data_IF_474401696157
#
_entry.id   IF_474401696157
#
_cell.length_a   1.000
_cell.length_b   1.000
_cell.length_c   1.000
_cell.angle_alpha   90.00
_cell.angle_beta   90.00
_cell.angle_gamma   90.00
#
_symmetry.space_group_name_H-M   'P 1'
#
loop_
_entity.id
_entity.type
_entity.pdbx_description
1 polymer ?
#
# COMPACT_ATOMS: atom_id res chain seq x y z
N UNK A 1 -16.68 24.22 29.12
CA UNK A 1 -16.79 22.72 28.20
C UNK A 1 -16.39 22.86 26.46
N UNK A 2 -16.60 23.84 25.83
CA UNK A 2 -16.50 23.93 24.40
C UNK A 2 -14.50 23.42 24.34
N UNK A 3 -14.46 24.04 25.17
CA UNK A 3 -12.48 24.57 25.03
C UNK A 3 -12.20 23.30 25.38
N UNK A 4 -12.34 22.26 26.42
CA UNK A 4 -11.64 20.81 26.52
C UNK A 4 -11.60 19.84 25.10
N UNK A 5 -13.44 20.10 24.60
CA UNK A 5 -13.69 19.43 23.47
C UNK A 5 -13.22 19.36 22.22
N UNK A 6 -12.50 20.99 22.03
CA UNK A 6 -12.31 20.60 20.60
C UNK A 6 -10.61 20.38 20.73
N UNK A 7 -9.91 20.68 21.89
CA UNK A 7 -8.44 20.29 22.07
C UNK A 7 -8.10 18.92 22.49
N UNK A 8 -9.37 17.91 23.12
CA UNK A 8 -9.29 16.35 22.59
C UNK A 8 -9.17 16.09 21.30
N UNK A 9 -10.13 16.98 20.62
CA UNK A 9 -10.30 16.13 19.18
C UNK A 9 -9.46 16.66 18.22
N UNK A 10 -8.44 17.54 18.66
CA UNK A 10 -6.96 17.62 17.77
C UNK A 10 -6.46 17.12 18.10
N UNK A 11 -5.98 16.10 19.48
CA UNK A 11 -5.35 15.37 20.10
C UNK A 11 -5.43 14.10 19.22
N UNK A 12 -7.25 13.57 19.56
CA UNK A 12 -7.30 12.39 19.11
C UNK A 12 -6.95 12.38 17.76
N UNK A 13 -7.35 13.11 16.50
CA UNK A 13 -6.25 13.72 15.16
C UNK A 13 -4.71 13.12 14.95
N UNK A 14 -4.11 14.35 16.01
CA UNK A 14 -3.09 14.12 16.10
C UNK A 14 -2.53 12.74 16.07
N UNK A 15 -3.32 11.45 17.27
CA UNK A 15 -2.58 10.82 17.75
C UNK A 15 -2.51 9.78 16.68
N UNK A 16 -4.22 9.77 15.92
CA UNK A 16 -4.13 8.93 14.82
C UNK A 16 -2.83 8.57 13.59
N UNK A 17 -2.73 9.97 13.50
CA UNK A 17 -1.67 10.76 12.60
C UNK A 17 -0.23 9.74 12.52
N UNK A 18 -0.28 9.74 14.18
CA UNK A 18 1.27 8.87 14.26
C UNK A 18 1.04 7.85 14.41
N UNK A 19 -0.36 6.89 14.73
CA UNK A 19 -0.53 5.69 14.12
C UNK A 19 -1.35 5.14 12.85
N UNK A 20 -0.93 6.18 11.65
CA UNK A 20 -0.56 5.89 10.62
C UNK A 20 0.71 5.51 10.36
N UNK A 21 1.31 4.28 10.07
CA UNK A 21 2.68 4.07 9.72
C UNK A 21 3.04 4.21 8.33
N UNK A 22 3.70 5.19 8.37
CA UNK A 22 4.41 5.33 6.91
C UNK A 22 4.61 4.36 5.80
N UNK A 23 4.42 3.78 4.63
CA UNK A 23 4.65 3.01 4.25
C UNK A 23 6.36 2.50 4.69
N UNK A 24 5.89 1.07 4.54
CA UNK A 24 6.95 0.12 5.50
C UNK A 24 8.24 0.43 4.26
N UNK A 25 9.90 0.55 5.41
CA UNK A 25 10.58 0.05 5.47
C UNK A 25 11.89 0.98 5.03
N UNK A 26 11.37 1.03 3.37
CA UNK A 26 12.04 2.07 3.10
C UNK A 26 11.99 3.89 2.85
N UNK A 27 11.15 3.93 3.79
CA UNK A 27 10.70 5.33 4.48
C UNK A 27 11.18 5.88 5.79
N UNK A 28 11.61 4.75 6.46
CA UNK A 28 12.63 5.47 7.57
C UNK A 28 14.11 6.48 7.38
N UNK A 29 14.81 6.33 6.27
CA UNK A 29 15.94 6.98 5.76
C UNK A 29 15.54 8.02 5.26
N UNK A 30 14.04 8.69 4.78
CA UNK A 30 13.62 9.66 4.17
C UNK A 30 13.14 10.37 5.09
N UNK A 31 12.39 10.12 6.43
CA UNK A 31 12.05 11.31 7.74
C UNK A 31 13.03 11.55 7.59
N UNK A 32 14.61 11.62 8.12
CA UNK A 32 15.81 12.61 8.00
C UNK A 32 15.73 13.74 7.36
N UNK A 33 16.04 13.34 5.73
CA UNK A 33 15.26 14.46 5.10
C UNK A 33 14.50 15.49 5.59
N UNK A 34 13.28 15.07 5.90
CA UNK A 34 12.09 16.32 6.00
C UNK A 34 12.36 16.88 6.98
N UNK A 35 13.15 16.87 8.18
CA UNK A 35 13.52 17.26 8.87
C UNK A 35 13.80 18.43 9.27
N UNK A 36 15.00 19.01 7.72
CA UNK A 36 15.38 20.51 7.24
C UNK A 36 14.41 21.00 6.57
N UNK A 37 12.73 20.72 6.13
CA UNK A 37 12.39 21.09 5.68
C UNK A 37 11.20 22.42 6.00
N UNK A 38 11.76 23.31 5.17
CA UNK A 38 10.73 25.07 6.15
C UNK A 38 9.85 25.30 6.95
N UNK A 39 8.63 24.03 6.56
CA UNK A 39 7.70 23.91 7.59
C UNK A 39 7.59 23.33 8.78
N UNK A 40 8.78 22.78 9.48
CA UNK A 40 9.19 22.32 10.14
C UNK A 40 9.77 23.60 11.21
N UNK A 41 10.56 24.34 10.75
CA UNK A 41 11.29 25.70 11.30
C UNK A 41 9.77 26.68 11.77
N UNK A 42 9.15 26.78 10.57
CA UNK A 42 7.83 27.51 10.62
C UNK A 42 6.79 26.88 11.93
N UNK A 43 6.90 25.72 11.91
CA UNK A 43 6.11 25.32 12.88
C UNK A 43 6.62 25.40 14.39
N UNK A 44 7.87 25.13 14.33
CA UNK A 44 8.73 25.54 15.55
C UNK A 44 8.42 26.82 16.01
N UNK A 45 8.82 27.86 15.55
CA UNK A 45 8.21 29.29 15.95
C UNK A 45 6.70 29.41 16.26
N UNK A 46 5.87 29.14 15.15
CA UNK A 46 4.45 29.10 15.46
C UNK A 46 4.53 28.72 17.18
N UNK A 47 4.96 27.36 17.13
CA UNK A 47 4.60 26.70 18.64
C UNK A 47 5.58 27.22 19.87
N UNK A 48 6.49 27.88 19.66
CA UNK A 48 7.42 28.49 20.25
C UNK A 48 7.10 30.35 20.86
N UNK A 49 5.96 30.56 20.09
CA UNK A 49 5.37 32.02 20.29
C UNK A 49 4.43 31.96 21.10
N UNK A 50 4.09 33.04 21.91
CA UNK A 50 1.98 33.14 23.00
C UNK A 50 1.91 34.77 22.61
N UNK A 51 2.61 35.26 21.63
CA UNK A 51 2.22 36.79 21.18
C UNK A 51 1.19 36.55 19.99
N UNK A 52 0.00 36.60 20.18
CA UNK A 52 -1.19 36.32 18.92
C UNK A 52 -0.90 36.94 17.53
N UNK A 53 -0.10 38.15 17.71
CA UNK A 53 0.15 38.61 16.13
C UNK A 53 1.11 38.17 14.81
N UNK A 54 2.04 37.97 16.40
CA UNK A 54 2.99 37.17 15.74
C UNK A 54 2.58 35.68 15.46
N UNK A 55 2.09 34.44 16.19
CA UNK A 55 1.32 33.73 15.78
C UNK A 55 0.13 33.69 14.35
N UNK A 56 -0.32 34.65 14.20
CA UNK A 56 -0.74 35.10 13.00
C UNK A 56 -0.11 35.21 12.03
N UNK A 57 0.96 35.74 12.03
CA UNK A 57 1.87 36.15 10.98
C UNK A 57 2.57 34.38 10.50
N UNK A 58 2.92 33.95 11.61
CA UNK A 58 4.01 32.37 11.36
C UNK A 58 2.54 31.54 11.05
N UNK A 59 1.58 31.59 11.12
CA UNK A 59 0.54 30.79 10.76
C UNK A 59 -0.07 30.92 9.36
N UNK A 60 -0.18 32.62 8.59
CA UNK A 60 0.27 32.42 7.38
C UNK A 60 1.33 32.08 6.50
N UNK A 61 2.35 32.16 6.83
CA UNK A 61 3.60 31.89 6.21
C UNK A 61 3.50 30.03 6.44
N UNK A 62 2.55 29.50 7.68
CA UNK A 62 2.89 28.01 7.10
C UNK A 62 1.85 27.17 6.80
N UNK A 63 0.56 28.41 6.89
CA UNK A 63 -0.52 27.38 5.75
C UNK A 63 0.05 27.65 4.03
N UNK A 64 0.87 28.63 3.60
CA UNK A 64 1.38 28.59 2.16
C UNK A 64 2.20 27.83 2.00
N UNK A 65 2.98 27.29 2.64
CA UNK A 65 4.27 26.16 2.62
C UNK A 65 3.15 24.89 2.59
N UNK A 66 2.36 24.57 3.46
CA UNK A 66 1.58 23.62 3.62
C UNK A 66 1.14 23.63 2.17
N UNK A 67 0.14 24.85 1.51
CA UNK A 67 -0.36 24.33 0.59
C UNK A 67 0.72 24.24 -0.58
N UNK A 68 1.46 24.27 -0.52
CA UNK A 68 2.87 24.13 -1.79
C UNK A 68 3.17 22.61 -1.97
N UNK A 69 3.23 22.36 -0.38
CA UNK A 69 3.72 20.82 -0.34
C UNK A 69 2.69 19.75 -0.70
N UNK A 70 1.33 20.24 -0.39
CA UNK A 70 0.01 19.34 -0.76
C UNK A 70 -0.15 19.55 -2.46
N UNK A 71 0.09 20.33 -2.72
CA UNK A 71 -0.33 20.32 -4.54
C UNK A 71 0.96 19.71 -5.41
N UNK A 72 2.09 19.95 -4.63
CA UNK A 72 3.45 19.20 -5.29
C UNK A 72 3.51 17.45 -5.26
N UNK A 73 2.69 17.14 -3.80
CA UNK A 73 2.35 15.60 -3.66
C UNK A 73 1.18 15.54 -4.39
N UNK A 74 -0.11 16.18 -4.99
CA UNK A 74 -1.11 15.74 -5.54
C UNK A 74 -0.57 15.79 -6.90
N UNK A 75 0.42 17.28 -7.69
CA UNK A 75 0.78 16.78 -9.02
C UNK A 75 1.58 15.26 -9.19
N UNK A 76 2.30 14.72 -7.98
CA UNK A 76 3.27 13.62 -8.23
C UNK A 76 2.46 12.70 -8.36
N UNK A 77 1.29 12.46 -7.78
CA UNK A 77 0.63 11.24 -7.67
C UNK A 77 -0.09 11.93 -8.94
N UNK A 78 -0.58 12.51 -9.74
CA UNK A 78 -1.15 12.59 -11.13
C UNK A 78 0.10 12.17 -12.12
N UNK A 79 0.91 13.05 -12.05
CA UNK A 79 2.15 12.23 -12.79
C UNK A 79 1.84 10.85 -12.84
N UNK A 80 2.17 9.32 -11.76
CA UNK A 80 2.18 8.26 -12.03
C UNK A 80 0.59 7.84 -13.02
N UNK A 81 -0.46 8.49 -13.05
CA UNK A 81 -1.84 8.30 -13.10
C UNK A 81 -2.05 8.19 -14.58
N UNK A 82 -1.28 9.40 -15.23
CA UNK A 82 -1.13 10.08 -16.54
C UNK A 82 -0.06 10.13 -17.75
N UNK A 83 1.17 9.53 -17.18
CA UNK A 83 2.04 9.08 -18.02
C UNK A 83 2.59 7.54 -17.38
N UNK A 84 3.85 7.34 -18.38
CA UNK A 84 4.28 5.90 -18.52
C UNK A 84 4.99 5.92 -17.17
N UNK A 85 4.88 4.70 -16.33
CA UNK A 85 5.35 4.41 -14.82
C UNK A 85 6.82 4.66 -15.19
N UNK A 86 7.89 5.36 -14.30
CA UNK A 86 9.22 5.40 -14.48
C UNK A 86 9.27 5.31 -13.09
N UNK A 87 10.78 4.98 -12.54
CA UNK A 87 10.78 4.85 -11.29
C UNK A 87 11.45 6.48 -10.84
N UNK A 88 12.07 7.26 -11.63
CA UNK A 88 12.20 8.72 -11.40
C UNK A 88 10.94 9.57 -10.82
N UNK A 89 9.46 9.10 -11.19
CA UNK A 89 8.22 9.89 -10.74
C UNK A 89 8.06 9.00 -9.47
N UNK A 90 8.05 7.16 -9.35
CA UNK A 90 7.96 6.87 -7.34
C UNK A 90 8.52 7.34 -6.98
N UNK A 91 9.93 7.48 -6.97
CA UNK A 91 10.87 7.90 -5.74
C UNK A 91 10.87 9.68 -5.49
N UNK A 92 10.03 10.61 -6.96
CA UNK A 92 9.73 11.60 -6.45
C UNK A 92 8.67 11.95 -5.69
N UNK A 93 7.40 10.96 -5.94
CA UNK A 93 6.11 10.47 -5.34
C UNK A 93 6.33 9.98 -3.82
N UNK A 94 7.32 9.33 -3.48
CA UNK A 94 7.57 9.00 -2.14
C UNK A 94 8.51 10.17 -1.45
N UNK A 95 8.98 11.15 -2.37
CA UNK A 95 9.81 11.80 -1.01
C UNK A 95 8.62 13.03 -1.08
N UNK A 96 7.58 13.47 -1.72
CA UNK A 96 6.85 14.31 -1.89
C UNK A 96 5.63 14.02 -0.61
N UNK A 97 5.03 12.21 -0.70
CA UNK A 97 4.35 11.85 0.25
C UNK A 97 5.03 11.79 1.67
N UNK A 98 5.90 12.39 1.46
CA UNK A 98 6.57 12.48 2.96
C UNK A 98 6.99 13.54 3.89
N UNK A 99 6.99 14.79 2.77
CA UNK A 99 7.17 16.04 2.47
C UNK A 99 5.54 16.41 3.49
N UNK A 100 4.78 16.04 2.72
CA UNK A 100 3.54 16.15 2.88
C UNK A 100 2.75 16.01 4.17
N UNK A 101 3.12 14.44 4.76
CA UNK A 101 2.93 13.36 5.96
C UNK A 101 3.87 14.43 7.28
N UNK A 102 5.15 15.21 7.13
CA UNK A 102 5.54 16.10 8.00
C UNK A 102 5.02 17.21 7.94
N UNK A 103 3.99 17.98 6.64
CA UNK A 103 3.47 19.27 6.97
C UNK A 103 1.89 18.95 7.88
N UNK A 104 1.62 17.58 7.60
CA UNK A 104 0.39 17.08 8.17
C UNK A 104 0.65 17.37 9.55
N UNK A 105 1.65 16.78 10.09
CA UNK A 105 1.66 16.84 11.71
C UNK A 105 2.62 17.96 12.43
N UNK A 106 3.21 19.19 11.85
CA UNK A 106 3.45 20.39 12.02
C UNK A 106 1.84 20.78 11.82
N UNK A 107 1.27 21.03 11.22
CA UNK A 107 -0.19 21.79 11.49
C UNK A 107 -1.17 21.04 12.30
N UNK A 108 -0.98 19.83 12.36
CA UNK A 108 -1.69 19.65 13.93
C UNK A 108 -1.18 20.13 14.86
N UNK A 109 0.21 19.91 15.01
CA UNK A 109 1.09 20.14 16.07
C UNK A 109 0.78 22.18 16.44
N UNK A 110 0.57 22.94 15.59
CA UNK A 110 0.41 24.38 15.40
C UNK A 110 -1.32 24.37 15.63
N UNK A 111 -2.13 23.80 15.51
CA UNK A 111 -3.21 23.67 15.71
C UNK A 111 -3.97 23.48 17.58
N UNK A 112 -3.42 22.27 17.96
CA UNK A 112 -3.04 21.87 19.49
C UNK A 112 -2.92 23.16 20.41
N UNK A 113 -1.63 23.65 20.11
CA UNK A 113 -1.34 24.98 20.19
C UNK A 113 -1.95 26.00 20.35
N UNK A 114 -2.62 26.44 19.55
CA UNK A 114 -3.75 27.82 18.82
C UNK A 114 -4.93 27.62 19.57
N UNK A 115 -5.08 26.15 20.08
CA UNK A 115 -6.57 26.09 20.63
C UNK A 115 -6.15 25.90 22.26
N UNK A 116 -5.29 25.84 22.66
CA UNK A 116 -5.12 25.93 23.90
C UNK A 116 -4.46 27.75 24.24
N UNK A 117 -3.94 28.12 23.22
CA UNK A 117 -3.61 29.19 23.52
C UNK A 117 -4.82 30.58 23.43
N UNK A 118 -5.94 30.31 22.78
CA UNK A 118 -7.30 30.98 22.32
C UNK A 118 -8.06 30.86 22.84
N UNK A 119 -8.64 31.44 24.05
CA UNK A 119 -9.74 31.75 25.00
C UNK A 119 -10.98 32.33 24.51
N UNK A 120 -10.80 32.88 23.02
CA UNK A 120 -11.67 34.24 22.03
C UNK A 120 -12.89 32.93 21.32
N UNK A 121 -13.87 33.28 21.70
CA UNK A 121 -15.20 32.75 20.58
C UNK A 121 -14.87 33.09 19.27
N UNK A 122 -14.37 33.81 18.48
CA UNK A 122 -13.95 34.00 17.17
C UNK A 122 -12.72 33.24 16.87
N UNK A 123 -11.64 33.44 18.24
CA UNK A 123 -10.31 32.65 17.51
C UNK A 123 -10.35 30.89 17.47
N UNK A 124 -11.75 30.53 18.11
CA UNK A 124 -12.09 28.70 18.18
C UNK A 124 -12.78 28.98 17.04
N UNK A 125 -13.89 29.52 16.68
CA UNK A 125 -14.30 29.09 15.19
C UNK A 125 -13.44 28.69 14.18
N UNK A 126 -12.07 29.99 14.23
CA UNK A 126 -11.29 29.70 13.12
C UNK A 126 -10.56 28.66 13.24
N UNK A 127 -10.22 28.06 14.78
CA UNK A 127 -9.34 26.87 14.55
C UNK A 127 -10.22 25.58 14.52
N UNK A 128 -11.45 25.70 14.41
CA UNK A 128 -12.32 24.42 14.21
C UNK A 128 -12.70 24.33 12.84
N UNK A 129 -12.78 25.65 11.96
CA UNK A 129 -12.41 25.92 10.64
C UNK A 129 -11.41 25.16 10.23
N UNK A 130 -10.08 25.09 10.82
CA UNK A 130 -8.85 24.60 10.16
C UNK A 130 -8.84 23.14 10.16
N UNK A 131 -8.90 22.49 11.76
CA UNK A 131 -9.19 21.52 11.82
C UNK A 131 -9.75 20.11 11.31
N UNK A 132 -10.73 21.05 10.80
CA UNK A 132 -11.75 20.36 9.80
C UNK A 132 -11.00 20.20 8.31
N UNK A 133 -10.81 21.16 7.68
CA UNK A 133 -9.73 21.25 7.07
C UNK A 133 -8.98 20.35 7.03
N UNK A 134 -8.03 20.26 8.02
CA UNK A 134 -6.75 19.42 8.39
C UNK A 134 -7.70 17.85 8.43
N UNK A 135 -8.77 17.89 8.76
CA UNK A 135 -9.10 16.20 8.65
C UNK A 135 -9.30 15.92 6.90
N UNK A 136 -9.85 16.38 6.17
CA UNK A 136 -9.95 16.46 5.08
C UNK A 136 -8.96 16.61 4.37
N UNK A 137 -7.83 16.78 4.43
CA UNK A 137 -6.56 16.67 4.04
C UNK A 137 -5.43 15.37 4.31
N UNK A 138 -5.91 15.09 5.53
CA UNK A 138 -5.73 13.66 6.18
C UNK A 138 -6.35 12.45 5.28
N UNK A 139 -7.54 12.38 5.06
CA UNK A 139 -8.49 11.54 4.12
C UNK A 139 -7.64 11.71 2.85
N UNK A 140 -8.01 12.87 2.57
CA UNK A 140 -6.98 12.90 1.02
C UNK A 140 -5.89 12.27 0.94
N UNK A 141 -4.95 13.04 1.94
CA UNK A 141 -3.49 12.23 1.75
C UNK A 141 -3.67 10.02 1.53
N UNK A 142 -4.52 9.87 3.17
CA UNK A 142 -4.47 8.15 2.19
C UNK A 142 -5.66 7.57 1.49
N UNK A 143 -6.05 8.55 0.79
CA UNK A 143 -6.87 8.03 -0.31
C UNK A 143 -6.17 7.60 -1.60
N UNK A 144 -5.14 9.22 -1.46
CA UNK A 144 -3.92 8.99 -2.97
C UNK A 144 -3.10 8.33 -2.60
N UNK A 145 -2.54 8.00 -1.40
CA UNK A 145 -1.36 7.05 -1.65
C UNK A 145 -1.84 5.55 -1.41
N UNK A 146 -3.30 4.98 -1.11
CA UNK A 146 -4.15 4.18 -1.51
C UNK A 146 -3.76 3.46 -2.79
N UNK A 147 -4.72 4.97 -3.88
CA UNK A 147 -4.58 4.98 -5.06
C UNK A 147 -3.34 5.37 -5.97
N UNK A 148 -2.30 5.23 -5.35
CA UNK A 148 -0.80 5.38 -6.47
C UNK A 148 0.00 3.90 -5.74
N UNK A 149 -0.34 4.05 -5.01
CA UNK A 149 0.12 2.04 -4.36
C UNK A 149 -0.87 0.94 -5.06
N UNK A 150 -2.03 1.20 -5.54
CA UNK A 150 -2.60 0.34 -6.03
C UNK A 150 -2.09 0.76 -7.70
N UNK A 151 -2.20 2.00 -8.53
CA UNK A 151 -1.86 1.97 -10.10
C UNK A 151 -0.27 1.63 -10.11
N UNK A 152 0.58 1.44 -9.21
CA UNK A 152 2.03 0.62 -9.62
C UNK A 152 1.50 -0.48 -9.47
N UNK A 153 1.07 -0.93 -8.45
CA UNK A 153 0.66 -2.85 -8.29
C UNK A 153 0.32 -3.06 -9.41
N UNK A 154 -1.30 -2.23 -10.17
CA UNK A 154 -1.60 -3.17 -11.34
C UNK A 154 -0.54 -2.66 -12.70
N UNK A 155 0.38 -1.80 -12.90
CA UNK A 155 1.46 -1.82 -13.87
C UNK A 155 2.29 -2.69 -13.49
N UNK A 156 3.01 -3.18 -12.40
CA UNK A 156 3.95 -3.89 -11.85
C UNK A 156 3.07 -5.62 -12.31
N UNK A 157 1.96 -5.80 -12.55
CA UNK A 157 1.57 -7.10 -12.53
C UNK A 157 1.12 -6.76 -14.14
N UNK A 158 1.03 -5.86 -14.93
CA UNK A 158 0.35 -5.73 -15.81
C UNK A 158 1.56 -5.63 -17.69
N UNK A 159 1.38 -4.47 -17.23
CA UNK A 159 2.97 -3.73 -18.03
C UNK A 159 4.20 -3.63 -17.28
N UNK A 160 4.61 -4.66 -17.10
CA UNK A 160 6.25 -4.95 -16.64
C UNK A 160 6.91 -4.42 -17.65
N UNK A 161 8.31 -3.75 -17.64
CA UNK A 161 9.22 -3.23 -18.48
C UNK A 161 10.06 -4.31 -17.97
N UNK A 162 10.93 -4.41 -19.43
CA UNK A 162 12.03 -5.33 -19.30
C UNK A 162 13.20 -4.77 -18.64
N UNK A 163 13.97 -5.48 -17.82
CA UNK A 163 14.82 -5.18 -16.65
C UNK A 163 13.89 -3.80 -15.41
N UNK A 164 12.83 -3.63 -15.37
CA UNK A 164 11.88 -3.08 -14.10
C UNK A 164 12.81 -4.09 -12.73
N UNK A 165 13.15 -3.76 -12.01
CA UNK A 165 12.83 -3.80 -10.32
C UNK A 165 11.59 -3.60 -10.19
N UNK A 166 11.27 -5.37 -9.30
CA UNK A 166 9.77 -5.34 -9.15
C UNK A 166 10.28 -6.33 -7.83
N UNK A 167 9.25 -5.60 -7.02
CA UNK A 167 9.06 -6.18 -5.18
C UNK A 167 7.94 -6.66 -4.82
N UNK A 168 7.95 -7.94 -4.60
CA UNK A 168 6.28 -8.81 -4.38
C UNK A 168 6.34 -8.26 -2.94
N UNK A 169 6.85 -8.20 -1.73
CA UNK A 169 6.30 -7.67 -0.91
C UNK A 169 5.31 -6.54 -1.26
N UNK A 170 5.14 -5.27 -1.65
CA UNK A 170 4.98 -4.61 -2.31
C UNK A 170 3.75 -4.67 -3.12
N UNK A 171 4.02 -5.70 -3.73
CA UNK A 171 2.89 -6.31 -4.90
C UNK A 171 1.63 -7.18 -4.45
N UNK A 172 2.24 -8.37 -3.78
CA UNK A 172 1.18 -9.22 -3.34
C UNK A 172 0.53 -8.61 -2.73
N UNK A 173 0.24 -7.64 -1.31
CA UNK A 173 -0.83 -7.15 -0.57
C UNK A 173 -2.10 -6.62 -1.70
N UNK A 174 -1.87 -5.81 -2.97
CA UNK A 174 -2.43 -5.20 -3.99
C UNK A 174 -2.91 -6.19 -4.84
N UNK A 175 -2.74 -7.20 -5.09
CA UNK A 175 -3.34 -8.55 -6.35
C UNK A 175 -4.58 -8.77 -5.81
N UNK A 176 -5.64 -8.69 -4.66
CA UNK A 176 -6.82 -8.76 -4.58
C UNK A 176 -7.60 -7.96 -5.28
N UNK A 177 -6.88 -6.52 -5.48
CA UNK A 177 -7.62 -5.15 -5.71
C UNK A 177 -7.52 -5.07 -7.26
N UNK A 178 -6.32 -5.37 -7.91
CA UNK A 178 -5.99 -5.35 -9.12
C UNK A 178 -6.84 -6.39 -9.71
N UNK A 179 -7.02 -7.74 -9.25
CA UNK A 179 -7.82 -8.48 -9.79
C UNK A 179 -9.43 -8.31 -9.41
N UNK A 180 -10.00 -7.49 -8.54
CA UNK A 180 -11.72 -7.37 -8.65
C UNK A 180 -11.48 -6.24 -9.37
N UNK A 181 -10.72 -5.18 -9.88
CA UNK A 181 -10.70 -3.97 -11.10
C UNK A 181 -10.77 -4.75 -12.09
N UNK A 182 -9.92 -5.59 -12.53
CA UNK A 182 -9.70 -6.22 -13.95
C UNK A 182 -11.15 -7.04 -13.66
N UNK A 183 -11.65 -7.73 -13.49
CA UNK A 183 -12.74 -8.58 -12.89
C UNK A 183 -14.37 -7.46 -13.23
N UNK A 184 -14.21 -5.95 -12.68
CA UNK A 184 -15.32 -5.31 -12.71
C UNK A 184 -15.30 -4.50 -13.88
N UNK A 185 -13.88 -4.72 -14.90
CA UNK A 185 -13.93 -4.25 -16.35
C UNK A 185 -14.65 -4.69 -17.05
N UNK A 186 -15.58 -6.08 -16.88
CA UNK A 186 -15.81 -6.88 -17.76
C UNK A 186 -17.33 -6.74 -17.88
N UNK A 187 -18.01 -5.77 -19.35
CA UNK A 187 -18.99 -5.02 -19.26
C UNK A 187 -20.40 -6.24 -19.61
N UNK A 188 -20.47 -7.35 -19.10
CA UNK A 188 -21.62 -7.87 -19.49
C UNK A 188 -22.35 -8.34 -17.91
N UNK A 189 -23.39 -8.21 -17.66
CA UNK A 189 -24.34 -8.21 -16.65
C UNK A 189 -24.51 -9.42 -15.77
N UNK A 190 -25.10 -10.83 -16.97
CA UNK A 190 -25.44 -11.87 -17.11
C UNK A 190 -24.26 -12.11 -16.44
N UNK A 191 -22.78 -12.20 -17.20
CA UNK A 191 -21.78 -12.89 -16.71
C UNK A 191 -20.74 -12.19 -15.00
N UNK A 192 -21.63 -11.18 -14.76
CA UNK A 192 -21.18 -10.69 -13.34
C UNK A 192 -22.14 -11.63 -12.53
N UNK A 193 -22.99 -11.50 -13.10
CA UNK A 193 -23.80 -12.44 -11.57
C UNK A 193 -23.04 -14.16 -11.84
N UNK A 194 -22.93 -14.86 -12.67
CA UNK A 194 -22.30 -16.09 -12.78
C UNK A 194 -20.87 -15.47 -12.03
N UNK A 195 -20.29 -15.38 -12.30
CA UNK A 195 -19.11 -15.16 -12.07
C UNK A 195 -18.74 -14.10 -10.57
N UNK A 196 -19.82 -13.53 -10.23
CA UNK A 196 -20.33 -13.06 -8.42
C UNK A 196 -19.86 -14.61 -7.16
N UNK A 197 -20.85 -15.30 -8.24
CA UNK A 197 -20.86 -16.77 -7.48
C UNK A 197 -19.47 -17.47 -7.13
N UNK A 198 -18.52 -16.87 -7.99
CA UNK A 198 -17.03 -17.71 -8.20
C UNK A 198 -16.00 -16.60 -7.15
N UNK A 199 -16.80 -15.73 -7.12
CA UNK A 199 -15.70 -14.85 -6.07
C UNK A 199 -15.64 -15.95 -4.47
N UNK A 200 -16.20 -16.61 -4.81
CA UNK A 200 -16.30 -18.10 -3.54
C UNK A 200 -14.80 -19.17 -3.85
N UNK A 201 -14.62 -18.83 -5.83
CA UNK A 201 -13.63 -20.05 -6.03
C UNK A 201 -12.24 -20.00 -6.04
N UNK A 202 -11.44 -20.63 -6.08
CA UNK A 202 -10.13 -21.14 -5.29
C UNK A 202 -9.07 -20.22 -5.83
N UNK A 203 -10.05 -19.00 -6.46
CA UNK A 203 -8.99 -18.10 -6.61
C UNK A 203 -9.08 -16.88 -5.31
N UNK A 204 -10.06 -16.86 -4.77
CA UNK A 204 -9.69 -15.80 -3.84
C UNK A 204 -9.16 -16.82 -2.84
N UNK A 205 -8.83 -17.58 -2.39
CA UNK A 205 -8.32 -18.72 -1.34
C UNK A 205 -6.70 -18.70 -1.85
N UNK A 206 -6.16 -18.74 -3.45
CA UNK A 206 -4.82 -18.46 -3.96
C UNK A 206 -4.39 -17.23 -3.85
N UNK A 207 -5.47 -16.47 -3.44
CA UNK A 207 -4.71 -14.59 -3.13
C UNK A 207 -4.67 -15.16 -2.03
N UNK A 208 -5.36 -14.88 -0.85
CA UNK A 208 -4.94 -15.08 0.27
C UNK A 208 -4.07 -15.70 1.02
N UNK A 209 -4.08 -16.89 0.38
CA UNK A 209 -2.49 -17.92 0.46
C UNK A 209 -1.05 -16.87 0.18
N UNK A 210 -1.38 -16.30 -1.19
CA UNK A 210 0.05 -15.29 -1.38
C UNK A 210 0.41 -14.23 -0.34
N UNK A 211 -1.17 -14.03 -0.05
CA UNK A 211 -0.72 -12.72 0.89
C UNK A 211 -0.53 -13.17 2.32
N UNK A 212 -0.66 -14.03 2.70
CA UNK A 212 -0.36 -14.80 4.13
C UNK A 212 0.92 -15.39 3.95
N UNK A 213 0.62 -15.76 3.00
CA UNK A 213 3.04 -16.12 3.27
C UNK A 213 3.85 -15.19 3.02
N UNK A 214 3.37 -13.50 2.49
CA UNK A 214 4.33 -12.46 2.12
C UNK A 214 3.77 -11.51 3.36
N UNK A 215 2.99 -12.25 4.47
CA UNK A 215 2.86 -11.35 5.66
C UNK A 215 4.24 -11.74 6.64
N UNK A 216 4.30 -12.80 6.65
CA UNK A 216 5.29 -13.34 7.44
C UNK A 216 6.64 -13.03 7.19
N UNK A 217 7.31 -12.83 8.56
CA UNK A 217 8.58 -11.66 8.76
C UNK A 217 9.41 -12.14 8.20
N UNK A 218 9.95 -13.30 8.30
CA UNK A 218 10.87 -14.04 7.50
C UNK A 218 10.67 -14.73 5.76
N UNK A 219 9.55 -13.80 5.51
CA UNK A 219 9.62 -14.57 3.90
C UNK A 219 10.57 -13.51 3.08
N UNK A 220 11.34 -14.08 2.36
CA UNK A 220 12.10 -13.47 1.67
C UNK A 220 11.19 -13.21 -0.02
N UNK A 221 12.02 -12.68 -0.98
CA UNK A 221 11.49 -12.08 -2.28
C UNK A 221 11.34 -13.46 -3.36
N UNK A 222 12.53 -14.28 -2.72
CA UNK A 222 12.75 -15.73 -3.21
C UNK A 222 11.92 -16.88 -3.09
N UNK A 223 10.91 -16.75 -2.20
CA UNK A 223 9.71 -17.31 -1.17
C UNK A 223 8.77 -16.66 -1.75
N UNK A 224 8.24 -15.34 -2.41
CA UNK A 224 7.37 -14.91 -2.74
C UNK A 224 7.17 -15.03 -4.07
N UNK A 225 8.48 -15.33 -4.54
CA UNK A 225 8.32 -15.31 -6.44
C UNK A 225 7.90 -16.94 -6.29
N UNK A 226 8.44 -18.06 -5.48
CA UNK A 226 7.99 -19.38 -5.90
C UNK A 226 7.20 -19.75 -5.24
N UNK A 227 6.16 -18.74 -4.37
CA UNK A 227 4.90 -19.04 -3.91
C UNK A 227 4.09 -18.71 -5.32
N UNK A 228 4.09 -17.51 -6.27
CA UNK A 228 3.75 -17.06 -6.92
C UNK A 228 3.63 -17.71 -8.61
N UNK A 229 5.04 -18.48 -8.43
CA UNK A 229 4.76 -19.67 -9.76
C UNK A 229 3.95 -20.58 -8.98
N UNK A 230 3.82 -21.27 -8.15
CA UNK A 230 3.30 -22.37 -7.65
C UNK A 230 1.71 -22.16 -7.85
N UNK A 231 1.62 -20.54 -7.63
CA UNK A 231 0.17 -20.56 -8.14
C UNK A 231 -0.48 -20.50 -9.39
N UNK A 232 0.41 -19.91 -9.86
CA UNK A 232 0.60 -19.67 -11.89
C UNK A 232 0.75 -21.38 -12.26
N UNK A 233 1.38 -21.87 -12.06
CA UNK A 233 1.74 -23.54 -12.43
C UNK A 233 0.59 -24.51 -12.15
N UNK A 234 -0.51 -24.17 -10.99
CA UNK A 234 -1.45 -24.89 -10.41
C UNK A 234 -2.56 -24.35 -11.60
N UNK A 235 -2.46 -22.90 -11.45
CA UNK A 235 -3.72 -22.47 -12.71
C UNK A 235 -3.26 -22.69 -14.53
N UNK A 236 -2.40 -22.72 -14.74
CA UNK A 236 -1.84 -23.24 -16.21
C UNK A 236 -2.03 -24.33 -16.23
N UNK A 237 -1.41 -25.45 -15.73
CA UNK A 237 -1.52 -26.94 -15.75
C UNK A 237 -2.87 -27.66 -15.64
N UNK A 238 -4.04 -27.18 -13.99
CA UNK A 238 -4.63 -28.01 -13.58
C UNK A 238 -6.30 -27.28 -14.37
N UNK A 239 -6.43 -26.25 -15.18
CA UNK A 239 -7.22 -25.34 -15.24
C UNK A 239 -7.79 -25.53 -16.84
N UNK A 240 -8.92 -26.16 -17.16
CA UNK A 240 -9.26 -26.32 -18.69
C UNK A 240 -9.46 -24.65 -19.69
N UNK A 241 -9.34 -23.64 -18.55
CA UNK A 241 -8.89 -22.45 -19.28
C UNK A 241 -7.68 -21.64 -18.09
N UNK A 242 -7.30 -22.46 -18.10
CA UNK A 242 -5.70 -21.90 -17.07
C UNK A 242 -4.96 -20.78 -18.46
N UNK A 243 -4.33 -21.69 -19.49
CA UNK A 243 -3.73 -20.83 -20.60
C UNK A 243 -4.67 -20.00 -21.24
N UNK A 244 -4.22 -19.04 -21.93
CA UNK A 244 -4.76 -18.50 -23.18
C UNK A 244 -4.97 -19.27 -24.12
N UNK A 245 -6.06 -19.58 -24.92
CA UNK A 245 -6.42 -20.31 -26.36
C UNK A 245 -6.56 -19.67 -27.53
N UNK A 246 -7.09 -20.12 -28.55
CA UNK A 246 -7.77 -19.29 -29.80
C UNK A 246 -8.97 -19.26 -29.16
N UNK A 247 -9.64 -20.04 -28.38
CA UNK A 247 -10.55 -19.55 -28.29
C UNK A 247 -11.70 -18.73 -26.76
N UNK A 248 -10.21 -19.06 -25.69
CA UNK A 248 -10.63 -18.69 -24.32
C UNK A 248 -9.53 -17.85 -23.63
N UNK A 249 -9.84 -16.78 -23.14
CA UNK A 249 -9.21 -15.76 -22.64
C UNK A 249 -8.24 -16.11 -21.53
N UNK A 250 -8.33 -17.39 -20.92
CA UNK A 250 -7.17 -17.69 -20.07
C UNK A 250 -7.48 -17.17 -18.79
N UNK A 251 -7.41 -17.64 -17.93
CA UNK A 251 -7.30 -17.58 -16.24
C UNK A 251 -6.81 -15.78 -16.11
N UNK A 252 -7.28 -14.71 -15.90
CA UNK A 252 -6.97 -13.67 -15.52
C UNK A 252 -6.14 -13.42 -13.98
N UNK A 253 -6.16 -13.84 -13.58
CA UNK A 253 -5.23 -13.93 -11.86
C UNK A 253 -4.17 -15.06 -12.73
N UNK A 254 -3.86 -16.29 -13.02
CA UNK A 254 -2.69 -16.71 -14.28
C UNK A 254 -2.52 -15.61 -15.29
N UNK A 255 -2.97 -14.93 -15.69
CA UNK A 255 -2.22 -13.73 -16.80
C UNK A 255 -1.63 -12.41 -15.73
N UNK A 256 -2.15 -12.32 -14.69
CA UNK A 256 -1.35 -11.56 -13.91
C UNK A 256 -0.34 -12.19 -13.12
N UNK A 257 -0.29 -13.29 -12.98
CA UNK A 257 1.29 -14.02 -12.59
C UNK A 257 1.97 -14.40 -13.86
N UNK A 258 1.35 -14.56 -15.10
CA UNK A 258 2.12 -14.84 -16.13
C UNK A 258 3.31 -13.82 -16.20
N UNK A 259 2.87 -12.22 -16.03
CA UNK A 259 3.49 -11.18 -16.41
C UNK A 259 5.32 -11.26 -15.40
N UNK A 260 4.89 -11.62 -14.10
CA UNK A 260 6.05 -12.00 -13.36
C UNK A 260 6.59 -13.30 -13.86
N UNK A 261 6.71 -13.94 -14.46
CA UNK A 261 7.24 -15.25 -14.91
C UNK A 261 8.14 -15.17 -16.09
N UNK A 262 7.92 -14.09 -16.95
CA UNK A 262 8.49 -13.43 -18.03
C UNK A 262 10.24 -12.70 -17.85
N UNK A 263 11.09 -13.97 -18.55
CA UNK A 263 12.28 -14.12 -18.48
C UNK A 263 13.28 -12.50 -18.30
N UNK A 264 12.83 -11.39 -17.69
CA UNK A 264 12.90 -10.34 -17.71
C UNK A 264 13.08 -9.15 -16.31
N UNK A 265 12.54 -10.29 -15.13
CA UNK A 265 12.58 -9.50 -13.78
C UNK A 265 13.68 -9.94 -12.84
N UNK A 266 14.45 -8.62 -12.55
CA UNK A 266 15.22 -8.61 -11.44
C UNK A 266 15.00 -8.56 -10.31
N UNK A 267 14.33 -10.07 -9.43
CA UNK A 267 13.99 -9.96 -8.36
C UNK A 267 15.19 -10.07 -7.65
N UNK A 268 15.35 -9.58 -6.31
CA UNK A 268 16.61 -9.46 -5.00
C UNK A 268 16.16 -11.24 -5.28
N UNK A 269 17.67 -11.43 -4.99
CA UNK A 269 17.98 -13.31 -4.71
C UNK A 269 18.52 -12.84 -3.04
N UNK A 270 17.73 -12.95 -2.41
CA UNK A 270 18.30 -13.03 -0.93
C UNK A 270 18.40 -14.16 0.11
N UNK A 271 17.84 -15.14 -0.46
CA UNK A 271 18.12 -16.71 0.01
C UNK A 271 17.82 -17.53 -0.99
N UNK A 272 18.32 -18.95 -0.83
CA UNK A 272 18.36 -20.10 -1.05
C UNK A 272 17.03 -21.07 -0.52
N UNK A 273 16.80 -20.75 0.49
CA UNK A 273 15.31 -21.70 0.96
C UNK A 273 14.48 -21.69 0.22
N UNK A 274 14.03 -23.14 0.11
CA UNK A 274 12.72 -23.03 -0.57
C UNK A 274 11.15 -23.12 -0.12
N UNK A 275 10.13 -22.88 -0.72
CA UNK A 275 9.17 -22.62 -0.03
C UNK A 275 8.32 -23.56 0.38
N UNK A 276 9.02 -25.09 0.56
CA UNK A 276 8.27 -26.08 0.99
C UNK A 276 9.06 -25.97 2.73
N UNK A 277 10.42 -25.94 2.05
CA UNK A 277 10.98 -26.27 3.75
C UNK A 277 10.83 -24.49 4.58
N UNK A 278 10.08 -23.71 4.17
CA UNK A 278 9.40 -22.38 4.77
C UNK A 278 8.38 -22.49 5.30
N UNK A 279 7.28 -23.29 4.16
CA UNK A 279 5.56 -23.17 4.78
C UNK A 279 6.00 -24.22 6.16
N UNK A 280 6.95 -25.68 6.01
CA UNK A 280 6.89 -26.18 7.18
C UNK A 280 7.58 -25.77 8.57
N UNK A 281 9.12 -24.92 7.95
CA UNK A 281 9.32 -24.17 9.02
C UNK A 281 8.83 -23.45 10.20
N UNK A 282 7.85 -22.45 9.59
CA UNK A 282 6.90 -21.34 9.97
C UNK A 282 5.69 -21.64 10.47
N UNK A 283 4.86 -23.16 10.15
CA UNK A 283 3.64 -23.95 10.43
C UNK A 283 2.66 -23.44 9.84
N UNK A 284 2.92 -23.07 8.01
CA UNK A 284 1.93 -22.50 8.10
C UNK A 284 1.02 -23.51 6.70
N UNK A 285 0.89 -24.67 7.00
CA UNK A 285 0.66 -25.75 6.82
C UNK A 285 -0.93 -25.66 6.48
N UNK A 286 -1.22 -25.00 6.99
CA UNK A 286 -2.57 -24.62 7.45
C UNK A 286 -3.30 -23.59 6.60
N UNK A 287 -2.45 -22.95 5.72
CA UNK A 287 -2.85 -21.69 5.15
C UNK A 287 -2.84 -22.26 3.71
N UNK A 288 -2.21 -23.44 3.26
CA UNK A 288 -2.02 -23.80 1.60
C UNK A 288 -3.61 -24.49 1.72
N UNK A 289 -4.01 -23.82 0.73
CA UNK A 289 -5.73 -24.15 -0.16
C UNK A 289 -5.96 -26.01 -0.58
N UNK A 290 -6.87 -26.57 -0.44
CA UNK A 290 -6.68 -27.80 -0.68
C UNK A 290 -6.05 -27.83 -2.50
N UNK A 291 -6.87 -26.47 -3.24
CA UNK A 291 -6.04 -26.93 -4.40
C UNK A 291 -5.11 -27.11 -4.92
N UNK A 292 -4.14 -26.08 -4.42
CA UNK A 292 -2.53 -26.20 -3.74
C UNK A 292 -1.98 -27.22 -3.70
N UNK A 293 -2.58 -27.42 -2.45
CA UNK A 293 -1.79 -28.65 -1.21
C UNK A 293 -1.90 -29.97 -2.48
N UNK A 294 -3.58 -30.03 -3.44
CA UNK A 294 -3.60 -31.39 -4.14
C UNK A 294 -2.55 -31.42 -5.42
N UNK A 295 -1.69 -30.15 -5.94
CA UNK A 295 -1.21 -30.16 -6.60
C UNK A 295 0.48 -30.31 -6.65
N UNK A 296 0.53 -29.65 -5.33
CA UNK A 296 2.33 -29.83 -4.34
C UNK A 296 2.37 -31.18 -4.30
N UNK A 297 1.17 -32.27 -3.59
CA UNK A 297 1.06 -33.69 -3.58
C UNK A 297 1.56 -34.43 -4.78
N UNK A 298 0.56 -33.54 -6.08
CA UNK A 298 1.43 -34.60 -7.33
C UNK A 298 2.29 -34.26 -8.11
N UNK A 299 3.04 -32.91 -7.79
CA UNK A 299 4.08 -32.23 -8.38
C UNK A 299 5.44 -32.28 -7.84
N UNK A 300 5.27 -32.16 -6.80
CA UNK A 300 6.63 -31.97 -5.70
C UNK A 300 6.58 -32.73 -4.43
N UNK A 301 8.19 -33.77 -4.58
CA UNK A 301 8.28 -35.10 -3.75
C UNK A 301 8.83 -34.60 -2.49
N UNK A 302 9.50 -33.44 -2.69
CA UNK A 302 9.61 -32.74 -0.77
C UNK A 302 8.47 -32.84 -0.38
N UNK A 303 7.55 -31.84 -0.94
CA UNK A 303 6.35 -31.60 -0.30
C UNK A 303 5.69 -33.21 0.33
N UNK A 304 5.18 -34.02 -0.25
CA UNK A 304 4.92 -35.30 -0.21
C UNK A 304 6.20 -36.39 1.24
N UNK A 305 7.18 -36.33 0.65
CA UNK A 305 7.69 -36.80 2.26
C UNK A 305 7.64 -35.88 3.25
N UNK A 306 7.09 -34.60 3.11
CA UNK A 306 7.47 -34.23 4.52
C UNK A 306 5.71 -33.96 5.00
N UNK A 307 4.71 -34.20 4.15
CA UNK A 307 3.58 -34.30 4.69
C UNK A 307 3.12 -36.19 5.17
N UNK A 308 3.78 -36.82 4.73
CA UNK A 308 3.50 -38.19 5.01
C UNK A 308 4.17 -38.37 6.36
N UNK A 309 5.43 -37.45 6.81
CA UNK A 309 6.19 -37.57 7.55
C UNK A 309 5.48 -37.01 9.00
N UNK A 310 4.77 -35.94 8.76
CA UNK A 310 3.62 -35.46 10.08
C UNK A 310 2.12 -36.45 10.04
N UNK A 311 2.30 -37.49 9.46
CA UNK A 311 0.99 -38.02 9.94
C UNK A 311 1.85 -39.65 10.66
N UNK A 312 2.31 -39.76 10.54
CA UNK A 312 3.11 -40.86 11.56
C UNK A 312 3.48 -40.55 13.07
#
# INVERSE_FOLDING_TARGET
MALSKLGEEIKATREKLEYMPPPEKVVRQFFDSSSEHPIIQTGKKFTGTTDTNEMGKQYIELIRQFGKIKLDFENAAKSIFEEDYSEQQKKKFENLTMQYYAGLKVVSDCLLHAAKQNHTQIGMERVEALHTKLKEDIVLYKSTVESVALNIADHQLRNIQKGEKVKLDEIIPHIKAVYDKVYHDAHNPFWRWIKSKFIKSDRAKEIDFLTEISKHPQCSESIRLQAMHLVHDKIVQTEMFGKEGKIYKGSKLGKLLEGIDKENITVEEDNDEKLVAFIFSQGLQDKIPDGIRDYLIQTDEEYRQKVNAVIQ
#
